data_IF_873890185551
#
_entry.id   IF_873890185551
#
_cell.length_a   1.000
_cell.length_b   1.000
_cell.length_c   1.000
_cell.angle_alpha   90.00
_cell.angle_beta   90.00
_cell.angle_gamma   90.00
#
_symmetry.space_group_name_H-M   'P 1'
#
loop_
_entity.id
_entity.type
_entity.pdbx_description
1 polymer ?
#
# COMPACT_ATOMS: atom_id res chain seq x y z
N UNK A 1 14.16 -13.36 -15.98
CA UNK A 1 12.99 -13.03 -15.31
C UNK A 1 12.02 -13.64 -16.59
N UNK A 2 11.58 -14.55 -15.80
CA UNK A 2 10.48 -15.25 -17.18
C UNK A 2 9.01 -14.78 -16.95
N UNK A 3 8.44 -14.00 -17.56
CA UNK A 3 7.28 -13.02 -17.45
C UNK A 3 5.97 -13.57 -17.97
N UNK A 4 4.98 -13.29 -17.75
CA UNK A 4 3.77 -13.86 -18.82
C UNK A 4 3.72 -13.56 -20.51
N UNK A 5 2.98 -13.80 -20.98
CA UNK A 5 3.26 -13.43 -22.41
C UNK A 5 2.08 -12.26 -21.90
N UNK A 6 2.20 -11.39 -23.59
CA UNK A 6 2.07 -10.04 -23.27
C UNK A 6 0.53 -10.26 -23.25
N UNK A 7 -0.79 -11.27 -23.86
CA UNK A 7 -2.09 -11.05 -23.47
C UNK A 7 -2.24 -11.21 -21.86
N UNK A 8 -1.81 -12.39 -21.40
CA UNK A 8 -1.96 -12.41 -19.77
C UNK A 8 -1.76 -11.14 -19.04
N UNK A 9 -0.70 -11.49 -19.23
CA UNK A 9 0.16 -9.93 -18.93
C UNK A 9 -0.64 -8.74 -18.07
N UNK A 10 -0.83 -8.71 -19.55
CA UNK A 10 -2.39 -7.12 -19.63
C UNK A 10 -3.45 -7.39 -18.81
N UNK A 11 -4.27 -8.52 -19.11
CA UNK A 11 -4.93 -8.64 -17.82
C UNK A 11 -4.80 -9.10 -16.64
N UNK A 12 -3.44 -9.07 -15.77
CA UNK A 12 -3.02 -9.58 -14.91
C UNK A 12 -3.03 -8.15 -14.21
N UNK A 13 -2.11 -7.08 -15.40
CA UNK A 13 -2.19 -6.02 -14.85
C UNK A 13 -2.93 -5.20 -14.44
N UNK A 14 -4.23 -5.22 -15.87
CA UNK A 14 -5.86 -4.63 -15.12
C UNK A 14 -6.49 -5.17 -14.29
N UNK A 15 -6.29 -6.20 -13.90
CA UNK A 15 -7.00 -6.61 -12.37
C UNK A 15 -5.95 -5.99 -11.37
N UNK A 16 -4.83 -6.16 -11.03
CA UNK A 16 -3.72 -5.67 -9.86
C UNK A 16 -4.72 -4.29 -10.10
N UNK A 17 -4.61 -3.09 -10.75
CA UNK A 17 -4.87 -2.04 -10.78
C UNK A 17 -6.26 -1.71 -10.27
N UNK A 18 -7.36 -2.44 -10.67
CA UNK A 18 -8.75 -2.33 -10.06
C UNK A 18 -9.12 -3.02 -8.83
N UNK A 19 -8.10 -3.88 -8.78
CA UNK A 19 -8.32 -4.85 -7.53
C UNK A 19 -7.75 -4.11 -6.43
N UNK A 20 -6.91 -3.64 -6.14
CA UNK A 20 -5.81 -3.69 -5.36
C UNK A 20 -5.49 -2.23 -5.57
N UNK A 21 -4.88 -1.55 -6.62
CA UNK A 21 -3.78 -0.37 -6.69
C UNK A 21 -5.28 0.66 -6.80
N UNK A 22 -6.17 0.61 -6.70
CA UNK A 22 -7.26 1.91 -6.62
C UNK A 22 -7.39 2.14 -4.79
N UNK A 23 -7.02 0.72 -4.15
CA UNK A 23 -7.68 0.94 -2.63
C UNK A 23 -5.81 1.13 -2.14
N UNK A 24 -4.97 0.90 -2.38
CA UNK A 24 -3.96 0.79 -2.05
C UNK A 24 -2.44 1.62 -3.29
N UNK A 25 -3.32 2.94 -3.93
CA UNK A 25 -2.52 3.77 -4.80
C UNK A 25 -0.69 3.95 -4.69
N UNK A 26 -0.35 2.43 -4.49
CA UNK A 26 1.26 1.88 -4.70
C UNK A 26 2.06 2.81 -6.14
N UNK A 27 1.61 2.40 -7.19
CA UNK A 27 1.94 2.52 -8.21
C UNK A 27 0.73 3.51 -9.35
N UNK A 28 1.79 4.19 -10.39
CA UNK A 28 1.39 5.29 -11.36
C UNK A 28 1.00 4.66 -12.31
N UNK A 29 -0.17 4.17 -12.71
CA UNK A 29 -1.09 3.80 -13.78
C UNK A 29 -0.39 3.74 -15.13
N UNK A 30 -0.38 4.99 -15.60
CA UNK A 30 0.43 5.54 -16.89
C UNK A 30 2.00 5.03 -16.99
N UNK A 31 2.67 5.30 -15.92
CA UNK A 31 3.85 5.16 -15.92
C UNK A 31 4.51 3.86 -15.74
N UNK A 32 3.81 3.17 -15.24
CA UNK A 32 3.72 1.59 -15.16
C UNK A 32 4.09 0.82 -16.00
N UNK A 33 2.34 1.47 -17.05
CA UNK A 33 2.32 0.52 -18.62
C UNK A 33 2.76 1.06 -19.59
N UNK A 34 3.85 2.23 -19.83
CA UNK A 34 4.46 2.70 -20.47
C UNK A 34 6.24 1.97 -20.05
N UNK A 35 6.19 1.67 -18.86
CA UNK A 35 7.44 1.23 -18.64
C UNK A 35 7.49 -0.18 -19.28
N UNK A 36 6.27 -0.69 -19.19
CA UNK A 36 5.89 -2.19 -19.91
C UNK A 36 6.04 -2.12 -21.11
N UNK A 37 5.29 -1.07 -21.93
CA UNK A 37 5.67 -1.15 -23.63
C UNK A 37 7.09 -1.13 -23.84
N UNK A 38 7.62 0.03 -23.44
CA UNK A 38 9.06 -0.14 -23.62
C UNK A 38 10.34 -0.57 -23.85
N UNK A 39 9.75 -1.95 -23.04
CA UNK A 39 10.67 -2.99 -22.43
C UNK A 39 11.25 -2.96 -21.45
N UNK A 40 10.97 -1.73 -20.28
CA UNK A 40 11.79 -1.64 -18.87
C UNK A 40 11.99 -2.47 -18.35
N UNK A 41 10.98 -3.34 -18.20
CA UNK A 41 10.69 -4.49 -17.12
C UNK A 41 11.95 -5.57 -17.31
N UNK A 42 12.50 -5.91 -18.69
CA UNK A 42 13.45 -6.73 -19.13
C UNK A 42 14.91 -6.12 -18.92
N UNK A 43 14.95 -4.72 -18.64
CA UNK A 43 16.28 -4.13 -18.53
C UNK A 43 16.22 -3.74 -16.94
N UNK A 44 15.33 -3.28 -16.76
CA UNK A 44 15.89 -3.00 -15.18
C UNK A 44 15.00 -4.22 -13.90
N UNK A 45 15.87 -4.65 -12.80
CA UNK A 45 15.62 -5.64 -12.55
C UNK A 45 14.49 -5.16 -11.25
N UNK A 46 14.68 -3.99 -10.81
CA UNK A 46 13.61 -3.57 -9.40
C UNK A 46 12.64 -3.25 -10.16
N UNK A 47 12.45 -2.93 -11.30
CA UNK A 47 10.83 -2.66 -12.28
C UNK A 47 10.46 -4.10 -12.59
N UNK A 48 11.04 -5.03 -13.22
CA UNK A 48 10.91 -6.42 -13.48
C UNK A 48 9.87 -7.22 -12.13
N UNK A 49 10.94 -6.89 -11.05
CA UNK A 49 10.41 -7.80 -10.07
C UNK A 49 8.79 -7.07 -9.58
N UNK A 50 8.65 -5.68 -9.58
CA UNK A 50 7.79 -4.93 -9.22
C UNK A 50 6.34 -5.88 -10.16
N UNK A 51 7.03 -5.95 -11.95
CA UNK A 51 6.13 -6.55 -12.93
C UNK A 51 5.79 -7.85 -12.62
N UNK A 52 6.45 -8.18 -11.95
CA UNK A 52 6.14 -9.90 -12.15
C UNK A 52 5.10 -9.91 -10.77
N UNK A 53 5.17 -9.22 -9.57
CA UNK A 53 4.63 -8.99 -8.24
C UNK A 53 3.05 -8.40 -8.75
N UNK A 54 3.25 -7.30 -9.41
CA UNK A 54 2.04 -7.24 -10.15
C UNK A 54 1.16 -7.96 -10.55
N UNK A 55 1.57 -8.81 -11.24
CA UNK A 55 1.24 -10.41 -11.86
C UNK A 55 0.85 -11.30 -11.13
N UNK A 56 1.59 -11.53 -10.26
CA UNK A 56 1.23 -12.77 -9.30
C UNK A 56 0.14 -12.28 -8.11
N UNK A 57 0.08 -10.85 -8.28
CA UNK A 57 -1.17 -10.10 -6.87
C UNK A 57 -2.53 -10.56 -8.41
N UNK A 58 -2.58 -9.86 -9.41
CA UNK A 58 -3.68 -9.99 -10.40
C UNK A 58 -4.04 -11.03 -11.02
N UNK A 59 -3.34 -12.26 -10.85
CA UNK A 59 -3.21 -13.65 -10.46
C UNK A 59 -4.63 -14.60 -9.66
N UNK A 60 -4.66 -13.57 -8.43
CA UNK A 60 -5.71 -13.84 -7.92
C UNK A 60 -7.53 -13.69 -7.88
N UNK A 61 -7.47 -12.72 -9.48
CA UNK A 61 -8.55 -12.19 -10.09
C UNK A 61 -8.81 -12.73 -11.05
N UNK A 62 -7.94 -13.81 -11.79
CA UNK A 62 -8.52 -14.55 -12.86
C UNK A 62 -8.66 -15.96 -13.11
N UNK A 63 -9.82 -16.47 -13.76
CA UNK A 63 -9.74 -17.70 -13.85
C UNK A 63 -9.03 -18.30 -14.62
N UNK A 64 -7.74 -18.19 -15.12
CA UNK A 64 -7.21 -19.00 -16.34
C UNK A 64 -6.06 -19.99 -15.55
N UNK A 65 -5.48 -20.90 -16.46
CA UNK A 65 -4.98 -22.25 -15.63
C UNK A 65 -3.47 -21.93 -16.16
N UNK A 66 -2.95 -21.02 -16.89
CA UNK A 66 -1.91 -20.27 -17.17
C UNK A 66 -0.72 -19.47 -15.82
N UNK A 67 -2.47 -19.07 -14.60
CA UNK A 67 -1.62 -18.82 -13.76
C UNK A 67 -1.08 -19.62 -12.17
N UNK A 68 -1.46 -21.00 -12.54
CA UNK A 68 -1.19 -22.05 -11.59
C UNK A 68 0.12 -22.77 -12.16
N UNK A 69 0.54 -22.90 -11.04
CA UNK A 69 2.15 -23.97 -11.27
C UNK A 69 1.75 -25.13 -12.22
N UNK A 70 2.82 -25.57 -13.05
CA UNK A 70 2.62 -27.16 -13.63
C UNK A 70 1.87 -28.10 -12.39
N UNK A 71 0.76 -28.52 -13.08
CA UNK A 71 0.40 -29.72 -12.38
C UNK A 71 -0.16 -29.37 -10.80
N UNK A 72 -0.47 -28.24 -10.41
CA UNK A 72 -1.19 -27.60 -9.19
C UNK A 72 -2.81 -26.97 -10.07
N UNK A 73 -3.98 -27.74 -9.46
CA UNK A 73 -5.14 -27.05 -9.57
C UNK A 73 -5.73 -26.44 -8.98
N UNK A 74 -4.94 -25.91 -7.49
CA UNK A 74 -5.68 -24.96 -6.64
C UNK A 74 -5.42 -23.77 -6.86
N UNK A 75 -6.35 -23.00 -7.22
CA UNK A 75 -6.06 -20.99 -7.07
C UNK A 75 -5.73 -20.24 -5.79
N UNK A 76 -5.15 -21.21 -4.56
CA UNK A 76 -4.51 -20.64 -3.46
C UNK A 76 -2.81 -20.73 -4.11
N UNK A 77 -2.39 -20.80 -5.42
CA UNK A 77 -1.16 -21.26 -5.73
C UNK A 77 -1.08 -20.17 -7.08
N UNK A 78 -2.26 -19.39 -7.10
CA UNK A 78 -1.89 -18.75 -8.13
C UNK A 78 -1.23 -17.35 -8.34
N UNK A 79 -0.31 -17.12 -9.45
CA UNK A 79 0.99 -16.29 -9.22
C UNK A 79 1.85 -16.78 -9.01
N UNK A 80 1.82 -17.99 -8.06
CA UNK A 80 3.21 -17.93 -7.01
C UNK A 80 4.42 -18.35 -7.82
N UNK A 81 4.36 -18.92 -9.14
CA UNK A 81 5.72 -18.84 -9.60
C UNK A 81 6.45 -17.89 -10.01
N UNK A 82 5.53 -16.19 -10.47
CA UNK A 82 6.18 -15.04 -10.66
C UNK A 82 6.61 -14.97 -8.93
N UNK A 83 5.75 -15.01 -8.18
CA UNK A 83 6.10 -14.35 -6.66
C UNK A 83 7.52 -15.08 -6.00
N UNK A 84 7.86 -16.05 -6.61
CA UNK A 84 8.86 -17.44 -6.16
C UNK A 84 10.22 -16.83 -6.78
N UNK A 85 9.93 -16.47 -8.24
CA UNK A 85 10.92 -15.73 -8.86
C UNK A 85 11.68 -14.63 -8.46
N UNK A 86 10.78 -14.04 -8.00
CA UNK A 86 11.09 -12.77 -7.08
C UNK A 86 11.74 -13.16 -5.84
N UNK A 87 11.41 -13.84 -4.97
CA UNK A 87 11.85 -14.10 -3.28
C UNK A 87 13.22 -15.03 -3.61
N UNK A 88 13.16 -15.73 -5.06
CA UNK A 88 14.75 -16.18 -4.68
C UNK A 88 15.71 -15.42 -5.72
N UNK A 89 15.37 -14.50 -6.44
CA UNK A 89 16.94 -13.36 -6.81
C UNK A 89 16.60 -12.16 -5.81
N UNK A 90 15.47 -11.39 -5.20
CA UNK A 90 16.01 -10.13 -5.11
C UNK A 90 16.46 -10.38 -3.10
N UNK A 91 17.22 -9.83 -2.64
CA UNK A 91 18.09 -9.68 -1.75
C UNK A 91 17.34 -8.80 -0.76
N UNK A 92 16.94 -8.57 0.29
CA UNK A 92 16.14 -7.53 1.08
C UNK A 92 17.71 -7.03 1.97
N UNK A 93 18.78 -7.67 1.87
CA UNK A 93 20.31 -6.75 2.22
C UNK A 93 20.93 -6.34 1.16
N UNK A 94 20.63 -4.84 0.79
CA UNK A 94 20.61 -4.01 0.22
C UNK A 94 22.30 -3.40 0.21
N UNK A 95 23.22 -3.22 -0.75
CA UNK A 95 24.82 -2.44 -0.96
C UNK A 95 24.57 -1.26 -1.59
N UNK A 96 23.12 -1.23 -2.12
CA UNK A 96 23.17 -0.05 -3.19
C UNK A 96 22.19 0.81 -2.08
N UNK A 97 22.15 1.99 -2.64
CA UNK A 97 20.95 3.28 -2.44
C UNK A 97 20.20 2.58 -2.78
N UNK A 98 18.50 2.70 -1.58
CA UNK A 98 17.58 1.81 -1.87
C UNK A 98 16.46 3.16 -2.97
N UNK A 99 15.57 2.75 -4.05
CA UNK A 99 15.04 2.94 -4.89
C UNK A 99 13.89 2.60 -4.48
N UNK A 100 12.57 3.79 -5.21
CA UNK A 100 11.27 3.68 -4.88
C UNK A 100 10.16 2.14 -5.38
N UNK A 101 11.33 1.29 -6.25
CA UNK A 101 10.96 0.29 -6.45
C UNK A 101 11.02 -0.73 -5.26
N UNK A 102 12.36 -0.55 -4.67
CA UNK A 102 12.49 -1.10 -3.25
C UNK A 102 11.46 -1.56 -2.13
N UNK A 103 10.39 -0.30 -2.72
CA UNK A 103 9.29 0.20 -1.14
C UNK A 103 8.21 -0.64 -1.61
N UNK A 104 7.94 -0.12 -3.32
CA UNK A 104 7.25 -1.27 -3.82
C UNK A 104 7.22 -2.31 -3.74
N UNK A 105 8.33 -3.01 -4.13
CA UNK A 105 8.35 -4.57 -4.09
C UNK A 105 8.00 -5.37 -2.45
N UNK A 106 8.69 -4.51 -1.36
CA UNK A 106 8.30 -4.80 0.05
C UNK A 106 6.74 -4.67 0.06
N UNK A 107 6.09 -4.10 -0.31
CA UNK A 107 4.28 -3.78 -0.05
C UNK A 107 3.87 -4.82 -1.08
N UNK A 108 4.15 -5.07 -2.37
CA UNK A 108 3.49 -5.95 -3.02
C UNK A 108 3.82 -7.39 -2.22
N UNK A 109 5.10 -8.01 -2.43
CA UNK A 109 5.40 -8.95 -1.78
C UNK A 109 4.86 -9.51 -0.27
N UNK A 110 4.43 -8.54 0.88
CA UNK A 110 3.86 -8.74 1.67
C UNK A 110 2.05 -8.75 1.48
N UNK A 111 1.14 -8.23 0.30
CA UNK A 111 0.05 -8.24 0.00
C UNK A 111 -0.12 -9.57 -0.28
N UNK A 112 1.27 -10.31 -1.46
CA UNK A 112 0.75 -11.50 -2.07
C UNK A 112 1.11 -12.90 -0.87
N UNK A 113 1.72 -12.54 0.14
CA UNK A 113 1.90 -13.39 1.15
C UNK A 113 1.00 -13.34 2.24
N UNK A 114 -0.19 -11.94 2.49
CA UNK A 114 -0.97 -11.89 3.21
C UNK A 114 -2.57 -13.13 3.05
N UNK A 115 -2.29 -13.08 1.09
CA UNK A 115 -3.09 -13.82 0.52
C UNK A 115 -2.83 -15.24 0.49
N UNK A 116 -2.06 -16.10 1.10
CA UNK A 116 -0.77 -17.08 1.00
C UNK A 116 -1.08 -17.95 1.88
N UNK A 117 -0.90 -19.22 1.71
CA UNK A 117 -0.95 -20.42 2.76
C UNK A 117 -0.06 -20.38 3.64
N UNK A 118 1.26 -18.91 3.14
CA UNK A 118 2.63 -19.04 4.57
C UNK A 118 2.67 -17.84 4.59
N UNK A 119 1.76 -17.11 5.64
CA UNK A 119 1.33 -15.78 5.82
C UNK A 119 2.77 -14.81 6.91
N UNK A 120 3.88 -15.78 6.94
CA UNK A 120 4.63 -15.56 8.19
C UNK A 120 5.32 -14.47 8.17
N UNK A 121 5.68 -14.08 6.80
CA UNK A 121 7.21 -12.92 6.61
C UNK A 121 6.32 -11.85 6.47
N UNK A 122 4.81 -11.44 6.64
CA UNK A 122 4.39 -10.20 6.35
C UNK A 122 4.87 -9.15 7.14
N UNK A 123 5.31 -9.32 8.28
CA UNK A 123 5.66 -8.22 9.35
C UNK A 123 7.22 -8.05 9.47
N UNK A 124 7.65 -8.81 9.05
CA UNK A 124 9.20 -8.54 8.38
C UNK A 124 9.59 -7.63 7.21
N UNK A 125 8.81 -7.92 6.56
CA UNK A 125 8.76 -7.59 5.01
C UNK A 125 8.25 -5.88 4.92
N UNK A 126 7.15 -5.77 5.64
CA UNK A 126 6.36 -4.37 5.94
C UNK A 126 7.70 -3.67 6.88
N UNK A 127 8.10 -4.20 7.83
CA UNK A 127 9.13 -3.31 8.64
C UNK A 127 10.22 -3.31 8.07
N UNK A 128 10.61 -4.13 7.06
CA UNK A 128 11.78 -3.53 6.09
C UNK A 128 11.83 -2.37 5.44
N UNK A 129 10.43 -2.58 4.44
CA UNK A 129 10.10 -1.58 3.86
C UNK A 129 9.91 -0.15 4.50
N UNK A 130 9.34 -0.13 5.15
CA UNK A 130 9.66 1.18 6.05
C UNK A 130 11.00 1.56 6.54
N UNK A 131 11.93 0.87 7.12
CA UNK A 131 13.73 1.18 7.24
C UNK A 131 14.10 1.60 6.23
N UNK A 132 13.70 0.80 5.00
CA UNK A 132 14.41 1.56 3.65
C UNK A 132 14.28 2.89 2.72
N UNK A 133 12.61 3.35 3.45
CA UNK A 133 11.68 4.37 3.34
C UNK A 133 12.28 5.36 4.58
N UNK A 134 13.11 4.83 5.33
CA UNK A 134 13.66 5.81 6.52
C UNK A 134 15.02 5.90 6.46
N UNK A 135 15.64 5.37 5.73
CA UNK A 135 17.25 5.19 5.43
C UNK A 135 17.32 5.92 3.80
N UNK A 136 16.09 6.40 3.16
CA UNK A 136 16.48 7.17 1.55
C UNK A 136 15.86 8.46 2.51
N UNK A 137 15.48 8.37 3.30
CA UNK A 137 14.66 9.70 3.99
C UNK A 137 12.95 10.10 3.63
N UNK A 138 12.48 9.56 2.99
CA UNK A 138 10.92 9.67 2.57
C UNK A 138 10.30 9.59 3.78
N UNK A 139 10.26 9.91 4.96
CA UNK A 139 9.30 10.11 5.88
C UNK A 139 9.84 11.72 6.26
N UNK A 140 10.86 12.18 5.82
CA UNK A 140 11.35 13.65 6.15
C UNK A 140 10.46 14.50 5.21
N UNK A 141 10.36 15.52 5.01
CA UNK A 141 9.45 16.84 4.58
C UNK A 141 10.76 17.39 3.33
N UNK A 142 12.12 17.24 4.06
CA UNK A 142 13.10 18.02 2.99
C UNK A 142 13.45 16.79 2.23
N UNK A 143 12.99 16.12 2.04
CA UNK A 143 13.56 14.96 0.70
C UNK A 143 12.41 15.12 -0.30
N UNK A 144 11.21 16.38 -0.32
CA UNK A 144 10.66 16.46 -1.20
C UNK A 144 10.71 18.21 -1.66
N UNK A 145 11.27 18.20 -3.02
CA UNK A 145 11.55 19.54 -3.59
C UNK A 145 10.32 20.65 -3.11
N UNK A 146 10.60 22.32 -3.93
CA UNK A 146 9.22 22.58 -3.70
C UNK A 146 8.55 22.15 -4.87
N UNK A 147 9.11 21.64 -5.99
CA UNK A 147 8.29 20.91 -7.11
C UNK A 147 8.58 19.78 -7.15
N UNK A 148 7.76 18.75 -6.23
CA UNK A 148 7.10 17.15 -6.26
C UNK A 148 7.89 16.93 -7.74
N UNK A 149 8.55 15.73 -7.74
CA UNK A 149 8.27 14.59 -9.25
C UNK A 149 7.93 13.67 -9.09
N UNK A 150 7.31 12.96 -10.41
CA UNK A 150 6.40 12.03 -10.30
C UNK A 150 7.45 10.57 -9.26
N UNK A 151 8.43 10.65 -8.92
CA UNK A 151 9.00 9.37 -8.66
C UNK A 151 9.18 9.92 -7.10
N UNK A 152 9.05 11.27 -6.84
CA UNK A 152 8.89 12.04 -5.43
C UNK A 152 6.92 11.21 -4.89
N UNK A 153 6.30 11.61 -5.30
CA UNK A 153 4.80 11.07 -5.24
C UNK A 153 4.52 9.59 -5.27
N UNK A 154 5.23 8.91 -5.98
CA UNK A 154 5.56 7.84 -5.65
C UNK A 154 6.01 7.13 -4.41
N UNK A 155 7.26 7.54 -4.25
CA UNK A 155 7.94 7.24 -3.33
C UNK A 155 7.26 6.97 -2.12
N UNK A 156 6.73 8.78 -2.02
CA UNK A 156 5.58 9.10 -0.73
C UNK A 156 4.39 7.96 -0.39
N UNK A 157 3.68 7.68 -2.01
CA UNK A 157 2.75 6.59 -2.21
C UNK A 157 2.85 5.44 -1.47
N UNK A 158 3.92 5.28 -1.75
CA UNK A 158 4.60 3.60 -1.26
C UNK A 158 5.12 3.41 0.35
N UNK A 159 5.82 4.57 0.84
CA UNK A 159 5.79 5.14 2.15
C UNK A 159 4.57 4.43 3.30
N UNK A 160 3.12 5.24 2.30
CA UNK A 160 1.95 5.47 3.21
C UNK A 160 1.64 4.06 3.19
N UNK A 161 1.52 3.28 1.82
CA UNK A 161 1.12 2.09 1.92
C UNK A 161 1.81 0.98 2.67
N UNK A 162 3.00 1.29 2.65
CA UNK A 162 3.43 0.79 4.01
C UNK A 162 3.29 0.87 5.43
N UNK A 163 2.76 2.30 5.78
CA UNK A 163 2.65 2.57 7.07
C UNK A 163 1.31 1.77 6.72
N UNK A 164 -0.53 2.41 6.47
CA UNK A 164 -1.33 1.82 6.80
C UNK A 164 -1.43 0.42 6.76
N UNK A 165 -0.67 -0.80 5.98
CA UNK A 165 -0.62 -2.46 6.16
C UNK A 165 -0.01 -2.55 7.29
N UNK A 166 1.19 -1.56 7.71
CA UNK A 166 2.03 -1.83 9.30
C UNK A 166 0.81 -2.02 10.75
N UNK A 167 0.14 -0.76 10.42
CA UNK A 167 -0.70 -0.51 11.29
C UNK A 167 -1.96 -1.66 11.60
N UNK A 168 -2.74 -1.52 10.31
CA UNK A 168 -3.73 -2.85 10.27
C UNK A 168 -3.19 -3.96 10.85
N UNK A 169 -2.42 -4.53 10.48
CA UNK A 169 -0.97 -5.68 10.62
C UNK A 169 -1.07 -6.10 12.20
N UNK A 170 -0.35 -5.13 12.55
CA UNK A 170 -0.14 -4.88 13.79
C UNK A 170 -1.10 -5.07 15.29
N UNK A 171 -2.64 -4.14 14.59
CA UNK A 171 -3.34 -4.27 15.19
C UNK A 171 -3.90 -5.54 15.10
N UNK A 172 -4.31 -6.52 14.68
CA UNK A 172 -4.81 -7.59 14.23
C UNK A 172 -3.90 -8.54 15.07
N UNK A 173 -2.60 -8.50 14.73
CA UNK A 173 -1.77 -9.56 16.02
C UNK A 173 -1.16 -9.22 17.00
N UNK A 174 -1.93 -8.13 17.81
CA UNK A 174 -0.94 -7.44 18.98
C UNK A 174 0.34 -7.18 18.84
N UNK A 175 0.70 -6.50 17.68
CA UNK A 175 2.50 -6.59 17.31
C UNK A 175 2.67 -4.95 17.85
N UNK A 176 4.01 -4.22 18.18
CA UNK A 176 4.31 -3.26 17.87
C UNK A 176 4.62 -2.35 16.80
N UNK A 177 4.08 -1.06 16.40
CA UNK A 177 4.34 -0.68 14.92
C UNK A 177 5.65 -0.63 14.68
N UNK A 178 5.55 -0.86 13.54
CA UNK A 178 7.52 -0.28 13.09
C UNK A 178 7.97 1.27 13.24
N UNK A 179 6.98 2.28 12.88
CA UNK A 179 7.06 3.30 12.65
C UNK A 179 6.35 4.35 13.79
N UNK A 180 7.02 5.35 14.56
CA UNK A 180 5.96 6.00 15.24
C UNK A 180 5.58 7.36 14.18
N UNK A 181 4.06 7.81 14.62
CA UNK A 181 3.12 8.82 14.21
C UNK A 181 4.23 10.12 13.82
N UNK A 182 5.09 10.51 15.30
CA UNK A 182 5.95 11.44 15.17
C UNK A 182 7.40 11.70 14.51
N UNK A 183 7.93 10.65 13.88
CA UNK A 183 8.62 10.38 12.99
C UNK A 183 8.07 10.82 11.51
N UNK A 184 6.68 11.33 11.06
CA UNK A 184 6.72 11.36 9.75
C UNK A 184 6.19 12.53 9.87
N UNK A 185 7.40 13.54 9.26
CA UNK A 185 6.88 14.67 8.69
C UNK A 185 6.12 14.85 7.15
N UNK A 186 6.49 13.61 6.48
CA UNK A 186 5.78 13.77 4.92
C UNK A 186 4.32 14.04 4.96
N UNK A 187 4.03 14.73 4.15
CA UNK A 187 2.24 15.27 4.00
C UNK A 187 1.44 13.32 3.37
N UNK A 188 0.38 13.69 3.45
CA UNK A 188 -0.86 13.13 2.65
C UNK A 188 -0.53 12.75 1.55
N UNK A 189 -0.39 11.83 0.37
CA UNK A 189 -0.55 11.80 -0.94
C UNK A 189 -0.88 12.60 -1.52
N UNK A 190 -0.66 13.04 -2.91
CA UNK A 190 -1.76 14.06 -3.39
C UNK A 190 -3.01 13.69 -3.96
N UNK A 191 -4.12 13.95 -3.74
CA UNK A 191 -5.44 13.67 -4.16
C UNK A 191 -5.79 14.01 -5.44
N UNK A 192 -4.77 13.40 -6.23
CA UNK A 192 -4.90 13.49 -7.63
C UNK A 192 -5.09 12.21 -8.07
N UNK A 193 -5.88 11.93 -9.14
CA UNK A 193 -5.48 10.96 -9.76
C UNK A 193 -4.75 10.56 -11.03
N UNK A 194 -4.41 9.38 -11.37
CA UNK A 194 -2.92 9.10 -12.41
C UNK A 194 -3.27 9.72 -13.60
N UNK A 195 -4.71 9.83 -14.04
CA UNK A 195 -4.95 10.72 -15.74
C UNK A 195 -4.58 11.59 -15.51
N UNK A 196 -4.44 12.72 -14.44
CA UNK A 196 -4.76 13.69 -14.58
C UNK A 196 -2.79 14.76 -13.92
N UNK A 197 -2.09 13.74 -14.28
CA UNK A 197 -0.65 13.63 -14.22
C UNK A 197 0.12 14.29 -15.13
N UNK A 198 -0.01 15.00 -15.09
CA UNK A 198 0.66 15.87 -16.75
C UNK A 198 1.87 15.59 -16.82
N UNK A 199 2.26 14.91 -18.20
CA UNK A 199 3.83 14.24 -18.48
C UNK A 199 3.59 14.85 -20.02
N UNK A 200 4.16 16.08 -20.48
CA UNK A 200 4.95 16.39 -21.74
C UNK A 200 5.50 18.12 -21.37
N UNK A 201 6.86 17.73 -20.50
CA UNK A 201 7.90 18.76 -20.13
C UNK A 201 7.87 19.83 -19.09
N UNK A 202 6.12 20.13 -19.05
CA UNK A 202 5.56 20.54 -17.98
C UNK A 202 5.73 20.51 -16.49
N UNK A 203 5.89 21.08 -15.56
CA UNK A 203 5.71 20.91 -13.89
C UNK A 203 4.63 19.85 -13.49
N UNK A 204 4.72 18.63 -13.03
CA UNK A 204 3.80 18.29 -12.85
C UNK A 204 2.97 18.47 -10.94
N UNK A 205 1.98 19.26 -11.68
CA UNK A 205 1.18 20.21 -10.47
C UNK A 205 0.30 19.56 -9.16
N UNK A 206 0.41 17.77 -9.75
CA UNK A 206 -0.69 17.35 -9.02
C UNK A 206 -2.25 18.22 -8.41
N UNK A 207 -2.20 18.69 -9.51
CA UNK A 207 -3.80 19.29 -9.42
C UNK A 207 -4.05 18.42 -9.91
N UNK A 208 -5.70 17.63 -9.40
CA UNK A 208 -6.75 17.14 -9.70
C UNK A 208 -8.05 18.15 -9.77
N UNK A 209 -8.88 18.21 -11.04
CA UNK A 209 -9.98 18.99 -11.91
C UNK A 209 -10.89 19.57 -11.04
N UNK A 210 -10.97 21.17 -10.81
CA UNK A 210 -12.22 21.35 -9.71
C UNK A 210 -13.32 20.47 -9.78
N UNK A 211 -14.19 20.33 -9.02
CA UNK A 211 -15.45 19.92 -9.02
C UNK A 211 -15.87 18.22 -9.04
N UNK A 212 -14.11 17.82 -9.55
CA UNK A 212 -14.28 16.19 -9.69
C UNK A 212 -13.60 15.22 -8.27
N UNK A 213 -13.83 13.90 -8.36
CA UNK A 213 -13.48 13.35 -7.00
C UNK A 213 -12.70 12.50 -7.26
N UNK A 214 -11.65 12.74 -6.60
CA UNK A 214 -10.15 11.78 -6.66
C UNK A 214 -10.13 10.36 -5.43
N UNK A 215 -9.94 9.18 -6.22
CA UNK A 215 -10.00 7.85 -5.66
C UNK A 215 -8.93 7.91 -4.82
N UNK A 216 -7.96 8.87 -4.74
CA UNK A 216 -6.77 8.54 -3.46
C UNK A 216 -7.41 9.41 -2.02
N UNK A 217 -8.61 9.84 -2.05
CA UNK A 217 -9.28 10.94 -1.03
C UNK A 217 -9.35 9.43 0.21
N UNK A 218 -10.24 8.10 -0.58
CA UNK A 218 -10.07 6.89 0.45
C UNK A 218 -9.25 6.60 1.20
N UNK A 219 -7.50 6.83 0.21
CA UNK A 219 -6.61 6.16 0.78
C UNK A 219 -6.00 7.13 2.05
N UNK A 220 -6.05 8.51 2.04
CA UNK A 220 -5.62 9.44 2.79
C UNK A 220 -7.09 9.27 4.16
N UNK A 221 -8.03 9.07 3.46
CA UNK A 221 -8.93 8.72 4.91
C UNK A 221 -8.71 7.56 5.67
N UNK A 222 -8.06 6.62 4.93
CA UNK A 222 -7.33 5.36 5.63
C UNK A 222 -6.15 5.68 6.71
N UNK A 223 -5.04 6.14 6.06
CA UNK A 223 -4.18 7.24 6.60
C UNK A 223 -4.57 7.73 8.27
N UNK A 224 -5.50 8.70 7.67
CA UNK A 224 -5.66 9.62 8.80
C UNK A 224 -6.54 8.55 10.05
N UNK A 225 -7.83 7.72 9.62
CA UNK A 225 -7.93 6.69 10.92
C UNK A 225 -7.15 5.91 11.25
N UNK A 226 -6.20 5.03 10.80
CA UNK A 226 -5.33 4.55 11.45
C UNK A 226 -4.45 5.52 12.44
N UNK A 227 -3.87 6.44 12.39
CA UNK A 227 -3.11 7.31 13.17
C UNK A 227 -4.20 7.55 14.23
N UNK A 228 -5.69 7.72 14.10
CA UNK A 228 -6.60 7.70 15.64
C UNK A 228 -6.55 6.65 16.20
N UNK A 229 -6.67 5.53 15.15
CA UNK A 229 -6.61 3.79 15.77
C UNK A 229 -5.15 3.50 16.61
N UNK A 230 -4.53 4.17 16.20
CA UNK A 230 -3.04 3.70 16.56
C UNK A 230 -3.19 4.73 18.45
N UNK A 231 -3.38 5.70 18.71
CA UNK A 231 -3.77 6.27 19.84
C UNK A 231 -4.14 5.09 21.16
N UNK A 232 -5.79 4.86 20.34
CA UNK A 232 -6.11 3.50 21.08
C UNK A 232 -5.43 2.20 21.56
N UNK A 233 -4.69 1.95 20.17
CA UNK A 233 -4.25 0.66 20.40
C UNK A 233 -3.24 0.28 21.87
N UNK A 234 -1.93 1.81 20.93
CA UNK A 234 -0.96 1.79 22.61
C UNK A 234 -1.81 1.96 23.72
N UNK A 235 -2.58 2.71 24.20
CA UNK A 235 -3.72 2.38 25.51
C UNK A 235 -3.94 1.63 25.69
N UNK A 236 -4.68 0.38 25.02
CA UNK A 236 -5.29 -0.79 25.28
C UNK A 236 -4.29 -2.12 25.63
N UNK A 237 -3.04 -1.89 24.98
CA UNK A 237 -1.96 -2.76 24.62
C UNK A 237 -0.62 -2.82 25.29
N UNK A 238 -0.88 -1.80 25.74
CA UNK A 238 0.51 -0.91 27.03
C UNK A 238 0.76 -1.92 27.94
N UNK A 239 1.94 -2.92 27.61
CA UNK A 239 2.93 -3.98 28.10
C UNK A 239 3.11 -4.10 29.74
N UNK A 240 3.08 -2.58 30.25
CA UNK A 240 2.97 -3.09 31.89
C UNK A 240 1.53 -3.12 32.32
N UNK A 241 0.61 -3.48 31.28
CA UNK A 241 -0.58 -4.24 32.09
C UNK A 241 -0.71 -5.43 31.97
N UNK A 242 -0.53 -6.49 33.21
CA UNK A 242 -0.24 -7.80 32.93
C UNK A 242 -1.17 -8.73 32.53
N UNK A 243 -0.54 -9.60 31.41
CA UNK A 243 -1.68 -10.38 30.32
C UNK A 243 -2.16 -11.34 31.48
N UNK A 244 -2.01 -11.43 32.73
CA UNK A 244 -2.77 -12.97 33.78
C UNK A 244 -4.11 -11.74 34.15
N UNK A 245 -4.35 -10.65 33.75
CA UNK A 245 -5.54 -10.21 34.09
C UNK A 245 -6.72 -9.99 33.03
N UNK A 246 -7.41 -11.11 32.97
CA UNK A 246 -8.79 -10.77 31.92
C UNK A 246 -9.61 -9.46 32.37
N UNK A 247 -9.17 -8.66 32.79
CA UNK A 247 -9.93 -7.20 32.69
C UNK A 247 -8.60 -6.21 32.98
N UNK A 248 -8.98 -5.56 31.33
CA UNK A 248 -8.44 -3.72 31.17
C UNK A 248 -8.96 -3.30 32.49
N UNK A 249 -7.69 -2.89 33.07
CA UNK A 249 -8.20 -2.09 34.04
C UNK A 249 -9.27 -0.68 33.50
N UNK A 250 -10.80 -0.83 33.84
CA UNK A 250 -11.86 -0.32 33.65
C UNK A 250 -11.26 1.38 33.61
N UNK A 251 -10.47 1.89 34.44
CA UNK A 251 -9.94 4.14 34.47
C UNK A 251 -9.37 3.91 32.82
N UNK A 252 -8.69 2.95 32.56
CA UNK A 252 -7.85 4.01 31.08
C UNK A 252 -8.74 3.47 30.05
N UNK A 253 -9.79 2.07 30.05
CA UNK A 253 -10.85 2.13 28.79
C UNK A 253 -11.80 3.56 28.94
N UNK A 254 -12.27 3.85 29.93
CA UNK A 254 -12.80 5.22 30.04
C UNK A 254 -12.00 6.80 29.79
N UNK A 255 -11.17 6.48 29.95
CA UNK A 255 -10.26 7.92 29.48
C UNK A 255 -10.19 7.69 27.67
N UNK A 256 -9.76 6.41 27.47
CA UNK A 256 -9.31 6.46 25.68
C UNK A 256 -10.63 6.43 25.38
N UNK A 257 -11.73 6.28 25.74
CA UNK A 257 -13.15 6.60 24.96
C UNK A 257 -13.14 8.14 25.10
N UNK A 258 -13.19 8.58 25.96
CA UNK A 258 -13.38 10.37 26.25
C UNK A 258 -12.59 11.14 25.47
N UNK A 259 -11.38 10.34 24.91
CA UNK A 259 -10.03 10.97 24.27
C UNK A 259 -10.69 10.90 22.72
N UNK A 260 -10.52 9.67 22.69
CA UNK A 260 -10.80 9.34 20.89
C UNK A 260 -12.46 9.70 20.23
N UNK A 261 -13.37 9.60 21.13
CA UNK A 261 -14.81 9.76 21.02
C UNK A 261 -14.84 11.17 20.55
N UNK A 262 -14.00 12.32 20.18
CA UNK A 262 -14.17 13.70 19.95
C UNK A 262 -13.67 13.51 18.47
N UNK A 263 -12.28 12.82 18.46
CA UNK A 263 -11.60 12.82 17.60
C UNK A 263 -12.23 11.72 15.68
N UNK A 264 -12.73 10.71 16.57
CA UNK A 264 -13.34 10.00 15.74
C UNK A 264 -14.46 10.70 15.22
N UNK A 265 -15.55 11.23 15.63
CA UNK A 265 -16.68 12.28 15.34
C UNK A 265 -16.10 13.18 14.25
N UNK A 266 -15.19 14.26 14.58
CA UNK A 266 -14.59 14.72 13.66
C UNK A 266 -13.89 14.39 12.48
N UNK A 267 -13.32 13.05 12.54
CA UNK A 267 -13.05 12.42 11.59
C UNK A 267 -14.25 11.99 10.27
N UNK A 268 -15.26 11.70 11.08
CA UNK A 268 -16.53 11.17 10.17
C UNK A 268 -16.72 12.46 9.82
N UNK A 269 -17.15 13.64 10.58
CA UNK A 269 -17.59 14.79 9.81
C UNK A 269 -16.72 14.71 8.83
N UNK A 270 -15.43 14.97 8.55
CA UNK A 270 -14.57 15.35 7.68
C UNK A 270 -14.58 14.33 6.35
N UNK A 271 -15.04 13.06 6.66
CA UNK A 271 -15.24 11.93 5.49
C UNK A 271 -16.09 12.98 4.28
N UNK A 272 -14.96 12.83 2.81
CA UNK A 272 -16.37 13.23 1.87
C UNK A 272 -17.30 12.90 1.70
N UNK A 273 -18.31 13.44 1.26
CA UNK A 273 -20.01 12.51 1.18
C UNK A 273 -20.05 11.20 -0.28
N UNK A 274 -19.07 11.57 -0.80
CA UNK A 274 -18.87 10.44 -1.88
C UNK A 274 -18.45 9.32 -1.32
N UNK A 275 -17.77 9.53 -0.25
CA UNK A 275 -16.97 8.18 0.41
C UNK A 275 -18.03 7.74 1.30
N UNK A 276 -18.78 8.62 1.95
CA UNK A 276 -19.85 8.02 2.74
C UNK A 276 -20.45 6.89 2.33
N UNK A 277 -21.00 5.97 3.18
CA UNK A 277 -21.76 4.70 2.91
C UNK A 277 -23.00 5.09 2.63
N UNK A 278 -23.53 4.93 1.42
CA UNK A 278 -24.86 5.21 0.79
C UNK A 278 -25.11 4.38 0.45
N UNK A 279 -26.42 3.52 0.94
CA UNK A 279 -27.15 2.57 0.13
C UNK A 279 -27.54 2.28 -1.04
N UNK A 280 -27.53 3.77 -1.72
CA UNK A 280 -28.53 3.89 -3.21
C UNK A 280 -27.45 4.54 -3.97
N UNK A 281 -26.10 4.49 -3.84
CA UNK A 281 -24.93 5.50 -4.69
C UNK A 281 -24.43 4.21 -5.71
N UNK A 282 -24.45 4.11 -6.87
CA UNK A 282 -24.38 3.15 -7.79
C UNK A 282 -22.85 3.72 -8.71
N UNK A 283 -22.24 3.71 -7.78
CA UNK A 283 -20.37 4.17 -8.29
C UNK A 283 -19.41 3.05 -7.55
N UNK A 284 -19.01 2.10 -8.70
CA UNK A 284 -18.28 0.51 -8.24
C UNK A 284 -17.26 0.86 -7.40
N UNK A 285 -16.67 2.24 -7.82
CA UNK A 285 -15.10 2.63 -7.34
C UNK A 285 -14.88 2.58 -6.04
N UNK A 286 -15.86 3.80 -5.76
CA UNK A 286 -15.76 4.38 -4.55
C UNK A 286 -16.75 3.58 -3.34
N UNK A 287 -17.65 2.40 -3.82
CA UNK A 287 -18.24 1.53 -2.92
C UNK A 287 -17.46 0.35 -2.61
N UNK A 288 -16.33 0.22 -3.17
CA UNK A 288 -15.27 -1.11 -2.68
C UNK A 288 -14.38 -0.70 -2.37
N UNK A 289 -14.55 0.60 -1.86
CA UNK A 289 -12.85 1.20 -1.71
C UNK A 289 -13.13 1.15 0.36
#
# INVERSE_FOLDING_TARGET
>A
MAFPNAFLMGKLVQEYFVRMNDIYPLLHRPTFEYGISIGLHLKDEGFGSTVLLVCALGSRFVDDEGVLPQGIKSWHWAGWHWFQHVNSSRRFVHTFAPRVYDLQICFLFAMFVANSPVPHAIYSVIGHGLRLATDMGAHRRIAYGARPTIEDELKKRALWCLFVNDRSMCDKFGRPYNIDDEDLEVGLPAECDDEYWIVDGQDVAFAHPPGTQSKIAAFNCMIRFSRIHAEGFRTLYDSTIPIRSNCIPTPNAHRVVSELDPKLNEFIDSIPEYLRWCPHRNNSVFTNQ
#
